data_IF_726700489421
#
_entry.id   IF_726700489421
#
_cell.length_a   1.000
_cell.length_b   1.000
_cell.length_c   1.000
_cell.angle_alpha   90.00
_cell.angle_beta   90.00
_cell.angle_gamma   90.00
#
_symmetry.space_group_name_H-M   'P 1'
#
loop_
_entity.id
_entity.type
_entity.pdbx_description
1 polymer ?
#
# COMPACT_ATOMS: atom_id res chain seq x y z
N UNK A 1 1.33 27.82 -10.21
CA UNK A 1 1.74 26.43 -8.81
C UNK A 1 0.72 27.09 -7.62
N UNK A 2 0.08 26.16 -7.07
CA UNK A 2 -0.75 26.97 -5.92
C UNK A 2 -0.24 26.47 -4.49
N UNK A 3 -0.86 27.19 -3.78
CA UNK A 3 -0.86 26.57 -2.43
C UNK A 3 -2.04 26.31 -1.90
N UNK A 4 -2.35 24.87 -1.31
CA UNK A 4 -3.57 24.79 -0.37
C UNK A 4 -2.94 23.91 0.22
N UNK A 5 -4.37 23.88 0.95
CA UNK A 5 -4.58 23.29 2.22
C UNK A 5 -5.62 21.98 2.12
N UNK A 6 -4.64 20.76 2.23
CA UNK A 6 -5.28 19.31 2.48
C UNK A 6 -6.57 19.45 3.66
N UNK A 7 -8.24 19.48 3.33
CA UNK A 7 -8.74 18.83 4.30
C UNK A 7 -9.65 17.48 4.47
N UNK A 8 -8.93 16.96 3.05
CA UNK A 8 -10.01 15.31 3.45
C UNK A 8 -8.84 14.45 2.73
N UNK A 9 -9.33 13.68 2.42
CA UNK A 9 -8.57 12.07 1.93
C UNK A 9 -9.23 11.76 1.09
N UNK A 10 -9.31 10.80 -0.31
CA UNK A 10 -10.45 9.98 -1.26
C UNK A 10 -10.04 8.64 -0.95
N UNK A 11 -11.20 8.34 -1.67
CA UNK A 11 -10.80 6.55 -1.09
C UNK A 11 -9.40 5.97 -2.33
N UNK A 12 -8.69 6.77 -2.40
CA UNK A 12 -7.54 6.31 -3.51
C UNK A 12 -6.07 6.61 -1.99
N UNK A 13 -6.67 7.38 -1.15
CA UNK A 13 -5.56 7.85 -0.46
C UNK A 13 -4.95 9.14 -0.70
N UNK A 14 -5.58 9.59 -1.79
CA UNK A 14 -5.44 11.08 -2.10
C UNK A 14 -5.30 11.99 -1.14
N UNK A 15 -4.94 12.82 -0.78
CA UNK A 15 -5.65 14.40 -0.03
C UNK A 15 -6.50 15.20 -0.82
N UNK A 16 -7.28 15.88 -0.43
CA UNK A 16 -8.28 17.04 -1.19
C UNK A 16 -8.31 18.30 -0.92
N UNK A 17 -8.18 18.97 -1.17
CA UNK A 17 -8.28 20.43 -1.52
C UNK A 17 -9.38 21.03 -2.37
N UNK A 18 -9.38 22.17 -2.18
CA UNK A 18 -10.04 22.82 -3.38
C UNK A 18 -9.69 24.20 -3.92
N UNK A 19 -9.50 24.67 -5.04
CA UNK A 19 -8.88 25.94 -6.12
C UNK A 19 -10.33 26.66 -6.68
N UNK A 20 -10.98 27.57 -5.91
CA UNK A 20 -12.03 28.10 -6.38
C UNK A 20 -13.36 26.80 -6.45
N UNK A 21 -14.35 26.61 -6.90
CA UNK A 21 -15.02 25.55 -6.81
C UNK A 21 -14.46 24.09 -7.28
N UNK A 22 -13.27 23.85 -7.90
CA UNK A 22 -12.59 22.73 -7.84
C UNK A 22 -12.30 21.78 -6.86
N UNK A 23 -12.83 20.18 -6.97
CA UNK A 23 -11.82 19.37 -5.94
C UNK A 23 -10.79 19.42 -6.34
N UNK A 24 -9.64 19.49 -5.80
CA UNK A 24 -8.43 19.13 -6.13
C UNK A 24 -7.74 18.03 -5.35
N UNK A 25 -7.46 16.81 -6.31
CA UNK A 25 -6.82 15.36 -5.68
C UNK A 25 -5.17 15.85 -5.86
N UNK A 26 -4.41 15.35 -4.67
CA UNK A 26 -3.30 15.18 -4.42
C UNK A 26 -2.93 14.41 -3.61
N UNK A 27 -2.09 13.20 -4.48
CA UNK A 27 -1.09 12.62 -3.22
C UNK A 27 -0.13 12.59 -2.63
N UNK A 28 -0.11 11.32 -2.06
CA UNK A 28 1.09 11.70 -0.58
C UNK A 28 1.02 12.92 0.27
N UNK A 29 -0.37 13.23 0.64
CA UNK A 29 -0.74 14.67 1.27
C UNK A 29 -1.81 13.45 2.01
N UNK A 30 -2.09 14.77 3.55
CA UNK A 30 -3.17 14.34 4.77
C UNK A 30 -4.08 15.36 4.71
N UNK A 31 -4.86 15.14 5.77
CA UNK A 31 -5.42 16.45 6.29
C UNK A 31 -4.98 16.97 7.48
N UNK A 32 -5.01 18.86 6.72
CA UNK A 32 -3.59 19.66 7.60
C UNK A 32 -2.40 19.47 7.18
N UNK A 33 -1.95 19.20 5.87
CA UNK A 33 -1.07 19.83 4.97
C UNK A 33 -1.19 21.19 4.19
N UNK A 34 -0.32 22.11 4.60
CA UNK A 34 -0.15 22.88 3.43
C UNK A 34 0.63 22.77 3.02
N UNK A 35 0.25 22.52 1.12
CA UNK A 35 1.30 22.20 0.24
C UNK A 35 1.33 23.18 -1.20
N UNK A 36 2.57 23.39 -2.03
CA UNK A 36 2.66 23.46 -3.18
C UNK A 36 2.24 22.75 -3.93
N UNK A 37 1.77 22.92 -4.82
CA UNK A 37 1.26 21.74 -5.80
C UNK A 37 1.32 22.33 -7.31
N UNK A 38 1.53 21.10 -7.78
CA UNK A 38 1.73 21.78 -9.81
C UNK A 38 0.42 20.65 -10.71
N UNK A 39 -0.65 21.34 -10.96
CA UNK A 39 -1.93 21.30 -11.64
C UNK A 39 -1.44 20.21 -13.13
N UNK A 40 -1.97 19.03 -13.06
CA UNK A 40 -1.35 18.19 -14.26
C UNK A 40 -2.20 17.50 -15.01
N UNK A 41 -3.45 17.47 -14.41
CA UNK A 41 -4.81 17.21 -15.33
C UNK A 41 -5.67 18.58 -15.01
N UNK A 42 -6.42 19.06 -15.57
CA UNK A 42 -7.33 19.83 -15.37
C UNK A 42 -9.30 19.42 -16.19
N UNK A 43 -10.27 19.22 -14.48
CA UNK A 43 -11.52 18.39 -15.82
C UNK A 43 -12.36 19.83 -15.26
N UNK A 44 -13.90 19.68 -15.87
CA UNK A 44 -14.78 20.36 -15.57
C UNK A 44 -15.20 20.61 -14.24
N UNK A 45 -14.98 19.44 -13.03
CA UNK A 45 -14.94 19.31 -11.76
C UNK A 45 -13.94 19.34 -10.61
N UNK A 46 -12.85 18.63 -11.65
CA UNK A 46 -12.10 18.69 -10.52
C UNK A 46 -10.82 18.72 -11.48
N UNK A 47 -9.39 18.64 -10.18
CA UNK A 47 -8.38 18.75 -10.95
C UNK A 47 -7.61 17.72 -10.20
N UNK A 48 -6.41 16.92 -11.14
CA UNK A 48 -5.37 16.12 -10.34
C UNK A 48 -4.22 17.16 -10.66
N UNK A 49 -3.08 16.97 -9.30
CA UNK A 49 -2.18 17.95 -9.15
C UNK A 49 -1.28 16.76 -8.35
N UNK A 50 0.13 17.05 -8.70
CA UNK A 50 1.39 16.47 -7.98
C UNK A 50 1.52 17.29 -6.86
N UNK A 51 2.13 16.91 -5.88
CA UNK A 51 3.02 17.13 -4.71
C UNK A 51 4.34 18.05 -5.19
N UNK A 52 4.55 19.25 -4.85
CA UNK A 52 5.64 19.51 -4.86
C UNK A 52 6.32 19.66 -3.64
N UNK A 53 5.79 20.06 -2.61
CA UNK A 53 6.27 19.85 -1.15
C UNK A 53 5.27 20.57 -0.10
N UNK A 54 5.68 20.10 0.81
CA UNK A 54 4.65 20.31 2.01
C UNK A 54 5.26 21.84 2.86
N UNK A 55 4.71 22.69 2.95
CA UNK A 55 4.93 23.72 3.49
C UNK A 55 4.74 23.35 4.77
N UNK A 56 3.98 23.16 5.33
CA UNK A 56 3.69 22.96 6.86
C UNK A 56 3.02 21.59 6.51
N UNK A 57 3.89 20.82 7.86
CA UNK A 57 2.57 19.52 7.78
C UNK A 57 1.83 19.32 8.69
N UNK A 58 0.97 18.78 8.58
CA UNK A 58 -0.22 18.07 9.17
C UNK A 58 0.50 17.42 10.88
N UNK A 59 -0.33 18.31 11.89
CA UNK A 59 0.42 17.21 13.11
C UNK A 59 -0.23 15.39 13.26
N UNK A 60 -1.15 15.35 12.33
CA UNK A 60 -1.41 13.45 13.09
C UNK A 60 -0.35 13.11 11.68
N UNK A 61 1.07 13.95 10.99
CA UNK A 61 1.86 12.97 10.20
C UNK A 61 2.51 12.43 10.71
N UNK A 62 2.71 11.11 10.75
CA UNK A 62 4.04 10.29 11.55
C UNK A 62 4.60 9.79 10.41
N UNK A 63 6.21 9.55 11.03
CA UNK A 63 7.25 8.72 10.01
C UNK A 63 6.82 7.65 9.67
N UNK A 64 7.03 7.33 8.40
CA UNK A 64 6.46 6.29 8.14
C UNK A 64 7.79 4.99 8.61
N UNK A 65 7.20 4.38 8.99
CA UNK A 65 7.98 2.77 9.14
C UNK A 65 8.75 1.73 7.97
N UNK A 66 8.48 1.73 7.18
CA UNK A 66 8.37 1.63 5.85
C UNK A 66 9.25 2.29 4.69
N UNK A 67 10.46 1.95 4.23
CA UNK A 67 11.25 2.51 3.67
C UNK A 67 10.91 3.28 1.67
N UNK A 68 9.93 1.91 1.72
CA UNK A 68 9.88 1.93 0.46
C UNK A 68 8.42 2.87 0.32
N UNK A 69 7.38 3.25 1.30
CA UNK A 69 6.02 3.41 1.09
C UNK A 69 5.89 4.45 0.49
N UNK A 70 6.76 5.53 0.36
CA UNK A 70 6.62 6.40 -1.21
C UNK A 70 6.44 6.45 -2.20
N UNK A 71 6.66 5.27 -2.49
CA UNK A 71 6.65 4.36 -4.30
C UNK A 71 5.58 3.08 -4.38
N UNK A 72 5.86 2.42 -3.38
CA UNK A 72 5.13 1.27 -3.29
C UNK A 72 4.02 1.73 -3.28
N UNK A 73 2.92 0.37 -4.13
CA UNK A 73 1.70 1.05 -3.90
C UNK A 73 0.80 0.12 -3.51
N UNK A 74 1.35 -0.39 -2.49
CA UNK A 74 0.75 -1.25 -1.26
C UNK A 74 0.04 -0.47 -0.07
N UNK A 75 0.39 0.82 0.15
CA UNK A 75 -0.08 1.28 1.75
C UNK A 75 -0.19 2.92 1.30
N UNK A 76 -0.91 2.84 1.77
CA UNK A 76 -1.43 4.56 1.36
C UNK A 76 -1.13 5.78 2.86
N UNK A 77 -1.60 5.12 3.74
CA UNK A 77 -1.92 5.23 5.01
C UNK A 77 -0.64 5.29 6.44
N UNK A 78 0.58 4.97 5.52
CA UNK A 78 1.65 4.45 6.75
C UNK A 78 1.93 5.71 7.38
N UNK A 79 1.92 6.89 6.87
CA UNK A 79 2.85 8.19 7.31
C UNK A 79 1.98 8.87 8.16
N UNK A 80 0.25 8.23 8.42
CA UNK A 80 -1.08 9.04 9.24
C UNK A 80 -1.09 8.64 10.39
N UNK A 81 -0.94 8.88 10.98
CA UNK A 81 -1.21 8.80 12.68
C UNK A 81 -2.41 7.31 12.86
N UNK A 82 -2.25 6.46 13.49
CA UNK A 82 -3.71 5.29 13.18
C UNK A 82 -4.56 5.66 13.60
N UNK A 83 -5.13 6.56 14.87
CA UNK A 83 -6.57 6.48 15.57
C UNK A 83 -6.58 7.68 14.12
N UNK A 84 -6.30 8.54 13.99
CA UNK A 84 -6.52 9.36 12.75
C UNK A 84 -7.14 8.83 11.53
N UNK A 85 -6.62 7.42 11.50
CA UNK A 85 -6.94 6.71 10.12
C UNK A 85 -8.38 6.28 10.67
N UNK A 86 -8.42 5.67 11.70
CA UNK A 86 -9.85 4.99 12.33
C UNK A 86 -10.70 6.08 12.42
N UNK A 87 -10.65 7.75 13.10
CA UNK A 87 -11.31 8.56 12.23
C UNK A 87 -11.75 8.51 11.03
N UNK A 88 -11.32 8.60 10.47
CA UNK A 88 -11.32 8.91 8.70
C UNK A 88 -11.94 8.03 7.93
N UNK A 89 -11.70 7.05 8.17
CA UNK A 89 -12.47 5.51 8.14
C UNK A 89 -13.60 5.01 8.30
N UNK A 90 -13.93 5.80 9.69
CA UNK A 90 -15.23 5.99 10.64
C UNK A 90 -16.18 6.68 9.40
N UNK A 91 -15.41 8.01 9.53
CA UNK A 91 -16.36 9.06 8.78
C UNK A 91 -16.72 8.60 7.12
N UNK A 92 -15.58 8.37 6.77
CA UNK A 92 -16.00 7.93 5.31
C UNK A 92 -17.12 6.75 5.60
N UNK A 93 -17.29 5.91 6.02
CA UNK A 93 -18.70 4.90 5.82
C UNK A 93 -19.82 6.02 6.26
N UNK A 94 -19.92 6.45 7.21
CA UNK A 94 -21.13 7.62 7.79
C UNK A 94 -21.32 8.36 5.98
N UNK A 95 -20.68 8.65 5.59
CA UNK A 95 -20.54 9.77 4.54
C UNK A 95 -21.17 8.82 3.39
N UNK A 96 -20.49 7.69 3.28
CA UNK A 96 -21.18 6.79 2.11
C UNK A 96 -22.66 6.13 2.62
N UNK A 97 -23.03 5.95 3.96
CA UNK A 97 -24.38 5.72 4.07
C UNK A 97 -25.52 6.55 4.04
N UNK A 98 -25.13 7.98 4.10
CA UNK A 98 -25.83 9.21 4.38
C UNK A 98 -25.82 9.90 2.87
N UNK A 99 -24.93 9.67 1.78
CA UNK A 99 -24.75 10.43 0.81
C UNK A 99 -25.23 9.31 -0.65
N UNK A 100 -24.44 8.33 -0.56
CA UNK A 100 -25.00 7.26 -1.68
C UNK A 100 -26.30 6.35 -1.27
N UNK A 101 -26.14 6.00 -0.13
CA UNK A 101 -27.37 4.92 0.67
C UNK A 101 -28.18 5.46 0.61
N UNK A 102 -28.40 6.32 0.66
CA UNK A 102 -29.41 7.50 1.95
C UNK A 102 -29.93 6.83 3.09
N UNK A 103 -29.18 6.26 3.66
CA UNK A 103 -29.62 5.63 5.24
C UNK A 103 -28.75 6.87 6.40
N UNK A 104 -30.14 6.74 7.30
CA UNK A 104 -29.74 7.26 8.10
C UNK A 104 -29.68 6.45 9.64
N UNK A 105 -28.70 5.75 9.55
CA UNK A 105 -28.50 4.71 10.50
C UNK A 105 -27.22 5.24 11.48
N UNK A 106 -26.78 5.19 12.67
CA UNK A 106 -25.61 5.27 13.40
C UNK A 106 -24.53 3.93 13.00
N UNK A 107 -23.32 4.88 12.72
CA UNK A 107 -22.09 3.54 12.58
C UNK A 107 -21.85 3.25 13.83
N UNK A 108 -21.36 2.44 13.82
CA UNK A 108 -21.07 1.54 14.84
C UNK A 108 -19.45 1.94 14.74
N UNK A 109 -18.76 2.00 15.98
CA UNK A 109 -16.65 2.35 16.05
C UNK A 109 -16.14 1.11 15.26
N UNK A 110 -15.54 1.52 14.95
CA UNK A 110 -14.19 0.43 14.37
C UNK A 110 -13.70 -0.04 14.98
N UNK A 111 -13.58 -1.71 14.61
CA UNK A 111 -13.12 -2.86 15.45
C UNK A 111 -11.66 -2.48 15.14
N UNK A 112 -10.77 -2.09 16.02
CA UNK A 112 -9.19 -1.73 15.97
C UNK A 112 -8.87 -3.21 15.51
N UNK A 113 -7.79 -3.01 15.06
CA UNK A 113 -6.58 -4.01 14.56
C UNK A 113 -5.95 -3.71 15.87
N UNK A 114 -5.66 -5.16 16.36
CA UNK A 114 -4.07 -5.13 17.75
C UNK A 114 -2.80 -4.86 17.03
N UNK A 115 -2.65 -5.74 15.43
CA UNK A 115 -1.55 -5.49 14.89
C UNK A 115 -1.41 -4.50 13.94
N UNK A 116 -0.57 -3.41 13.86
CA UNK A 116 -0.62 -2.73 13.16
C UNK A 116 0.27 -3.00 11.59
N UNK A 117 1.40 -3.72 12.00
CA UNK A 117 2.51 -4.01 11.26
C UNK A 117 2.27 -5.75 10.88
N UNK A 118 3.06 -6.20 10.85
CA UNK A 118 3.08 -8.02 10.44
C UNK A 118 2.14 -8.99 10.13
N UNK A 119 0.72 -8.30 9.93
CA UNK A 119 -0.64 -8.85 10.15
C UNK A 119 -0.78 -9.51 9.06
N UNK A 120 -0.39 -9.25 7.54
CA UNK A 120 -0.78 -9.82 6.17
C UNK A 120 -0.28 -11.00 6.36
N UNK A 121 -0.95 -11.85 6.27
CA UNK A 121 -0.87 -13.42 5.70
C UNK A 121 -0.80 -13.89 4.68
N UNK A 122 -1.07 -12.84 3.66
CA UNK A 122 -1.03 -13.59 1.81
C UNK A 122 -0.19 -11.86 1.17
N UNK A 123 0.66 -12.09 0.70
CA UNK A 123 1.29 -11.43 -0.51
C UNK A 123 1.20 -12.10 -1.72
N UNK A 124 1.29 -10.86 -2.94
CA UNK A 124 1.68 -11.80 -3.99
C UNK A 124 2.96 -10.46 -4.78
N UNK A 125 3.95 -11.13 -4.90
CA UNK A 125 5.18 -9.71 -5.39
C UNK A 125 5.48 -10.06 -6.99
N UNK A 126 5.85 -9.19 -7.40
CA UNK A 126 5.95 -9.37 -8.83
C UNK A 126 7.34 -9.49 -9.51
N UNK A 127 7.60 -10.00 -10.26
CA UNK A 127 8.88 -10.32 -10.58
C UNK A 127 9.82 -9.68 -11.76
N UNK A 128 10.41 -8.71 -11.96
CA UNK A 128 10.94 -8.41 -13.18
C UNK A 128 12.74 -8.59 -13.04
N UNK A 129 13.37 -7.54 -12.89
CA UNK A 129 15.05 -7.38 -12.32
C UNK A 129 15.36 -7.42 -10.88
N UNK A 130 14.10 -8.38 -10.32
CA UNK A 130 14.34 -8.14 -8.82
C UNK A 130 12.41 -8.25 -8.29
N UNK A 131 12.62 -8.38 -6.92
CA UNK A 131 11.28 -8.90 -6.71
C UNK A 131 10.51 -7.89 -5.57
N UNK A 132 9.09 -7.71 -5.94
CA UNK A 132 8.26 -6.59 -5.16
C UNK A 132 7.09 -6.00 -5.22
N UNK A 133 6.64 -5.28 -5.24
CA UNK A 133 5.40 -4.31 -5.76
C UNK A 133 5.26 -3.45 -6.96
N UNK A 134 4.46 -3.57 -7.39
CA UNK A 134 3.75 -2.52 -8.57
C UNK A 134 3.68 -0.89 -7.93
N UNK A 135 5.05 -0.24 -8.65
CA UNK A 135 5.05 1.41 -7.59
C UNK A 135 3.38 1.72 -8.51
N UNK A 136 3.06 3.06 -7.49
CA UNK A 136 1.65 3.47 -7.70
C UNK A 136 1.02 3.70 -9.37
N UNK A 137 0.24 3.27 -10.00
CA UNK A 137 -0.09 3.64 -10.80
C UNK A 137 0.82 3.40 -12.31
N UNK A 138 1.72 2.41 -12.13
CA UNK A 138 2.66 1.99 -13.04
C UNK A 138 3.04 0.67 -12.85
N UNK A 139 3.33 -0.47 -13.91
CA UNK A 139 3.52 -1.56 -14.01
C UNK A 139 5.16 -1.98 -13.80
N UNK A 140 5.99 -0.57 -13.51
CA UNK A 140 7.36 -0.52 -12.81
C UNK A 140 7.63 -1.14 -11.02
N UNK A 141 8.47 -2.53 -11.43
CA UNK A 141 8.60 -2.92 -9.74
C UNK A 141 9.31 -2.21 -8.90
N UNK A 142 9.11 -2.24 -8.05
CA UNK A 142 10.02 -1.64 -6.91
C UNK A 142 10.66 -2.94 -6.16
N UNK A 143 11.88 -2.90 -6.13
CA UNK A 143 12.66 -4.09 -5.21
C UNK A 143 12.64 -3.88 -3.85
N UNK A 144 11.78 -4.95 -3.13
CA UNK A 144 12.12 -5.14 -1.47
C UNK A 144 12.58 -6.35 -1.12
N UNK A 145 13.17 -5.82 0.09
CA UNK A 145 13.74 -6.98 0.70
C UNK A 145 13.06 -7.35 2.03
N UNK A 146 11.89 -6.29 2.48
CA UNK A 146 11.16 -6.65 3.53
C UNK A 146 9.83 -5.76 3.35
N UNK A 147 8.55 -6.77 3.82
CA UNK A 147 7.20 -6.06 3.69
C UNK A 147 6.79 -5.61 5.14
N UNK A 148 6.96 -4.64 5.81
CA UNK A 148 6.47 -3.81 7.08
C UNK A 148 4.89 -4.74 7.99
N UNK A 149 4.52 -4.94 6.25
CA UNK A 149 2.81 -5.56 7.11
C UNK A 149 2.67 -6.78 6.92
N UNK A 150 3.55 -7.78 6.23
CA UNK A 150 3.65 -8.49 5.93
C UNK A 150 4.15 -9.69 7.22
N UNK A 151 3.78 -10.45 7.78
CA UNK A 151 4.41 -11.38 8.73
C UNK A 151 5.83 -11.87 8.41
N UNK A 152 6.52 -12.16 9.51
CA UNK A 152 8.19 -13.01 9.57
C UNK A 152 8.33 -13.52 8.60
N UNK A 153 7.54 -14.85 8.79
CA UNK A 153 7.91 -15.93 7.55
C UNK A 153 8.11 -15.58 5.84
N UNK A 154 7.10 -14.78 6.02
CA UNK A 154 7.16 -13.91 4.90
C UNK A 154 7.94 -13.55 4.25
N UNK A 155 8.73 -12.59 5.61
CA UNK A 155 9.76 -11.48 5.39
C UNK A 155 11.45 -12.45 4.97
N UNK A 156 11.24 -13.99 5.55
CA UNK A 156 12.27 -14.65 5.82
C UNK A 156 12.51 -15.22 3.85
N UNK A 157 10.69 -15.70 3.14
CA UNK A 157 11.23 -16.18 2.15
C UNK A 157 11.32 -15.02 1.04
N UNK A 158 11.14 -13.91 1.45
CA UNK A 158 11.31 -12.87 0.62
C UNK A 158 12.78 -12.74 0.57
N UNK A 159 13.39 -12.79 1.68
CA UNK A 159 14.87 -12.41 1.32
C UNK A 159 15.39 -13.90 0.87
N UNK A 160 15.49 -15.13 0.95
CA UNK A 160 15.67 -16.02 0.03
C UNK A 160 15.54 -15.80 -0.85
N UNK A 161 14.03 -15.34 -1.87
CA UNK A 161 13.91 -15.37 -3.11
C UNK A 161 14.73 -14.44 -3.73
N UNK A 162 14.74 -13.29 -3.38
CA UNK A 162 15.89 -12.16 -3.71
C UNK A 162 17.50 -12.48 -3.87
N UNK A 163 18.06 -13.96 -3.13
CA UNK A 163 18.96 -14.41 -3.68
C UNK A 163 18.85 -15.65 -4.26
N UNK A 164 18.04 -16.29 -5.28
CA UNK A 164 17.40 -17.03 -6.49
C UNK A 164 18.07 -16.82 -7.17
N UNK A 165 18.68 -18.01 -7.73
CA UNK A 165 19.52 -17.53 -9.17
C UNK A 165 18.25 -17.49 -10.33
N UNK A 166 18.23 -16.73 -11.47
CA UNK A 166 17.21 -16.55 -12.92
C UNK A 166 15.81 -16.67 -12.14
N UNK A 167 15.87 -15.35 -11.15
CA UNK A 167 14.76 -15.37 -10.54
C UNK A 167 13.85 -14.44 -12.00
N UNK A 168 14.35 -13.52 -12.88
CA UNK A 168 13.97 -12.80 -13.97
C UNK A 168 13.18 -13.48 -14.84
N UNK A 169 13.13 -15.29 -14.67
CA UNK A 169 12.34 -16.46 -15.82
C UNK A 169 10.76 -16.49 -14.93
N UNK A 170 10.98 -16.23 -13.93
CA UNK A 170 9.48 -16.03 -13.08
C UNK A 170 8.62 -14.67 -12.90
N UNK A 171 7.49 -15.00 -13.11
CA UNK A 171 6.56 -13.49 -13.11
C UNK A 171 6.37 -12.74 -11.88
N UNK A 172 5.56 -13.87 -11.10
CA UNK A 172 5.10 -13.59 -9.69
C UNK A 172 5.54 -14.61 -8.76
N UNK A 173 5.59 -14.30 -7.36
CA UNK A 173 5.42 -14.83 -5.90
C UNK A 173 4.55 -14.60 -5.19
N UNK A 174 3.23 -15.75 -4.88
CA UNK A 174 2.53 -15.78 -3.72
C UNK A 174 3.14 -16.34 -2.87
N UNK A 175 2.78 -15.67 -1.57
CA UNK A 175 3.09 -16.44 -0.28
C UNK A 175 2.00 -16.57 0.49
N UNK A 176 1.90 -17.37 0.97
CA UNK A 176 0.19 -17.73 2.44
C UNK A 176 1.30 -17.93 3.27
N UNK A 177 1.12 -17.19 4.37
CA UNK A 177 1.82 -18.06 5.92
C UNK A 177 0.94 -17.56 6.75
N UNK A 178 0.77 -18.82 8.00
CA UNK A 178 -0.19 -19.02 9.46
C UNK A 178 0.69 -19.01 10.18
N UNK A 179 1.00 -17.76 10.96
CA UNK A 179 1.30 -18.29 12.37
C UNK A 179 0.98 -18.88 13.24
N UNK A 180 -0.17 -19.41 13.46
CA UNK A 180 -1.26 -20.45 14.36
C UNK A 180 -0.46 -22.01 14.00
N UNK A 181 -0.49 -22.16 12.66
CA UNK A 181 -0.43 -23.22 12.21
C UNK A 181 1.07 -23.76 11.67
N UNK A 182 1.63 -22.58 11.88
CA UNK A 182 3.31 -22.61 11.32
C UNK A 182 3.19 -22.97 9.65
N UNK A 183 2.24 -23.16 9.09
CA UNK A 183 1.94 -23.84 7.48
C UNK A 183 2.41 -22.36 6.85
N UNK A 184 3.25 -22.70 5.77
CA UNK A 184 3.21 -21.85 4.87
C UNK A 184 3.59 -22.17 3.03
N UNK A 185 2.73 -21.64 2.20
CA UNK A 185 2.69 -21.88 1.08
C UNK A 185 2.92 -20.64 0.16
N UNK A 186 4.18 -21.34 -0.94
CA UNK A 186 4.50 -20.74 -1.92
C UNK A 186 4.03 -21.34 -3.22
N UNK A 187 3.81 -20.27 -4.08
CA UNK A 187 3.34 -20.39 -5.11
C UNK A 187 4.18 -18.89 -5.94
N UNK A 188 5.10 -20.02 -7.37
CA UNK A 188 5.94 -19.06 -8.25
C UNK A 188 5.11 -19.71 -9.22
N UNK A 189 4.41 -18.28 -10.10
CA UNK A 189 4.22 -18.32 -11.38
C UNK A 189 5.37 -18.24 -12.58
N UNK A 190 5.13 -19.12 -13.61
CA UNK A 190 6.46 -19.80 -14.56
C UNK A 190 6.01 -19.07 -16.22
N UNK A 191 6.36 -18.53 -17.15
CA UNK A 191 6.06 -18.22 -18.00
C UNK A 191 6.50 -19.30 -19.17
N UNK A 192 7.43 -20.46 -18.65
CA UNK A 192 7.98 -21.44 -19.31
C UNK A 192 7.94 -22.37 -18.93
N UNK A 193 8.34 -23.64 -19.05
CA UNK A 193 8.86 -25.17 -18.22
C UNK A 193 9.80 -24.83 -17.33
N UNK A 194 9.96 -25.01 -16.20
CA UNK A 194 11.25 -24.96 -15.22
C UNK A 194 11.68 -26.58 -15.01
N UNK A 195 12.89 -26.37 -14.56
CA UNK A 195 13.39 -28.03 -13.34
C UNK A 195 12.70 -27.89 -12.02
N UNK A 196 11.93 -28.24 -11.69
CA UNK A 196 10.81 -28.45 -10.50
C UNK A 196 11.99 -28.94 -9.08
N UNK A 197 13.03 -29.75 -9.28
CA UNK A 197 13.85 -29.72 -8.50
C UNK A 197 14.77 -28.82 -7.69
N UNK A 198 15.06 -27.78 -8.44
CA UNK A 198 15.76 -26.71 -8.19
C UNK A 198 15.34 -25.52 -7.89
N UNK A 199 13.78 -25.74 -8.00
CA UNK A 199 13.11 -25.03 -6.93
C UNK A 199 12.75 -25.80 -5.96
N UNK A 200 12.35 -26.84 -5.69
CA UNK A 200 12.55 -27.67 -4.44
C UNK A 200 13.16 -27.16 -3.26
N UNK A 201 14.77 -27.30 -4.20
CA UNK A 201 16.40 -27.61 -2.69
C UNK A 201 16.54 -26.15 -2.68
N UNK A 202 15.93 -25.16 -3.14
CA UNK A 202 16.08 -23.76 -3.06
C UNK A 202 15.20 -23.43 -1.83
N UNK A 203 13.29 -23.37 -1.86
CA UNK A 203 12.56 -23.25 -0.65
C UNK A 203 12.63 -24.44 0.52
N UNK A 204 12.88 -25.87 0.03
CA UNK A 204 12.60 -26.90 1.04
C UNK A 204 13.32 -26.59 2.51
N UNK A 205 14.53 -25.38 2.84
CA UNK A 205 14.93 -25.35 4.19
C UNK A 205 13.54 -24.28 5.14
N UNK A 206 12.53 -23.65 4.42
CA UNK A 206 11.62 -22.98 4.69
C UNK A 206 9.96 -23.48 4.82
N UNK A 207 10.07 -24.41 4.31
CA UNK A 207 8.83 -25.12 4.41
C UNK A 207 8.55 -26.28 4.47
N UNK A 208 7.62 -26.73 4.96
CA UNK A 208 7.80 -28.40 5.91
C UNK A 208 7.53 -29.48 4.69
N UNK A 209 6.58 -29.06 3.46
CA UNK A 209 6.28 -29.93 2.49
C UNK A 209 6.33 -28.95 0.80
N UNK A 210 6.51 -29.40 -0.54
CA UNK A 210 6.52 -28.43 -1.24
C UNK A 210 5.82 -29.01 -2.43
#
# INVERSE_FOLDING_TARGET
MHDVLVYSIDNMGRGIAKIGNKVVFIPKTLPGDRCKIKIVKEKKNYIEAELITIIESSKDRVKSMCKYSNDCGGCDFMDYEYNKQLIYKEQKVKDLMRKIGKISLEVNDIVRSDKKLNYRNKITLQIDKGIGYYKKKSYDVINIDRCMIANDKINEIIKLTTNFDDIEKYKNLMIRSFETTNQTMIVLEIDKYMDKEKIINHFSKLVDSI
#
